data_IF_438026653221
#
_entry.id   IF_438026653221
#
_cell.length_a   1.000
_cell.length_b   1.000
_cell.length_c   1.000
_cell.angle_alpha   90.00
_cell.angle_beta   90.00
_cell.angle_gamma   90.00
#
_symmetry.space_group_name_H-M   'P 1'
#
loop_
_entity.id
_entity.type
_entity.pdbx_description
1 polymer ?
#
# COMPACT_ATOMS: atom_id res chain seq x y z
N UNK A 1 57.48 6.59 -26.19
CA UNK A 1 56.20 7.13 -25.52
C UNK A 1 55.42 5.76 -25.11
N UNK A 2 55.19 5.76 -24.16
CA UNK A 2 54.72 4.53 -23.46
C UNK A 2 53.65 5.39 -22.55
N UNK A 3 52.41 5.52 -23.35
CA UNK A 3 51.06 5.68 -22.85
C UNK A 3 50.06 5.06 -22.30
N UNK A 4 50.68 4.83 -20.76
CA UNK A 4 49.73 3.97 -19.53
C UNK A 4 48.50 4.53 -19.11
N UNK A 5 47.26 4.19 -19.92
CA UNK A 5 45.89 4.16 -20.02
C UNK A 5 45.54 3.60 -18.81
N UNK A 6 45.29 4.81 -17.42
CA UNK A 6 44.79 4.14 -16.63
C UNK A 6 42.92 4.52 -16.37
N UNK A 7 42.64 2.58 -16.64
CA UNK A 7 41.24 3.28 -16.44
C UNK A 7 40.54 2.85 -14.80
N UNK A 8 40.73 4.06 -14.65
CA UNK A 8 40.18 4.43 -13.18
C UNK A 8 38.77 3.41 -13.32
N UNK A 9 38.49 2.30 -13.16
CA UNK A 9 37.11 1.40 -12.40
C UNK A 9 36.42 2.28 -11.57
N UNK A 10 35.87 3.06 -11.57
CA UNK A 10 34.82 3.37 -10.57
C UNK A 10 33.74 2.06 -9.93
N UNK A 11 34.67 1.57 -9.33
CA UNK A 11 33.28 0.81 -8.60
C UNK A 11 32.45 1.84 -7.68
N UNK A 12 31.29 2.07 -8.73
CA UNK A 12 30.08 2.41 -7.94
C UNK A 12 29.34 1.11 -6.37
N UNK A 13 29.50 1.36 -5.58
CA UNK A 13 28.87 0.86 -4.35
C UNK A 13 27.77 1.50 -4.82
N UNK A 14 26.68 0.96 -4.97
CA UNK A 14 25.49 0.89 -4.55
C UNK A 14 25.20 0.50 -2.83
N UNK A 15 25.44 1.66 -2.11
CA UNK A 15 24.74 1.48 -0.89
C UNK A 15 23.76 1.21 -0.87
N UNK A 16 23.38 -0.02 -0.70
CA UNK A 16 21.53 -0.61 -0.39
C UNK A 16 21.31 0.05 1.09
N UNK A 17 21.31 1.31 1.03
CA UNK A 17 20.61 2.08 2.25
C UNK A 17 18.97 0.73 2.61
N UNK A 18 19.26 0.07 4.06
CA UNK A 18 18.01 -0.32 4.43
C UNK A 18 17.43 0.53 5.19
N UNK A 19 16.19 0.59 4.42
CA UNK A 19 15.28 1.44 4.32
C UNK A 19 14.66 1.33 6.02
N UNK A 20 15.17 1.99 6.55
CA UNK A 20 14.37 1.53 8.67
C UNK A 20 13.30 1.69 8.52
N UNK A 21 12.16 1.11 7.79
CA UNK A 21 10.95 1.41 7.68
C UNK A 21 10.00 0.81 6.81
N UNK A 22 9.07 1.38 6.43
CA UNK A 22 7.84 0.87 5.80
C UNK A 22 8.21 2.15 4.56
N UNK A 23 7.32 0.98 3.08
CA UNK A 23 7.09 2.02 2.00
C UNK A 23 5.97 1.16 1.92
N UNK A 24 4.64 1.98 1.38
CA UNK A 24 3.77 2.02 0.94
C UNK A 24 3.19 2.76 -0.53
N UNK A 25 3.53 1.44 -1.88
CA UNK A 25 2.89 2.21 -3.00
C UNK A 25 1.83 1.89 -3.70
N UNK A 26 0.73 2.88 -3.76
CA UNK A 26 -0.38 2.01 -4.56
C UNK A 26 0.01 2.29 -6.40
N UNK A 27 -0.74 1.44 -6.48
CA UNK A 27 -0.87 1.91 -8.10
C UNK A 27 -2.17 1.62 -8.78
N UNK A 28 -2.84 2.67 -9.18
CA UNK A 28 -4.91 2.81 -9.06
C UNK A 28 -4.49 3.54 -10.91
N UNK A 29 -5.95 3.38 -11.50
CA UNK A 29 -6.39 4.08 -12.36
C UNK A 29 -5.78 5.49 -12.70
N UNK A 30 -4.90 5.86 -14.09
CA UNK A 30 -4.55 7.33 -14.30
C UNK A 30 -5.73 8.26 -14.00
N UNK A 31 -7.02 7.71 -14.38
CA UNK A 31 -8.84 8.36 -14.26
C UNK A 31 -8.55 9.25 -12.68
N UNK A 32 -7.93 8.68 -11.82
CA UNK A 32 -7.80 9.05 -10.27
C UNK A 32 -6.69 10.26 -10.21
N UNK A 33 -5.83 10.82 -11.01
CA UNK A 33 -5.18 11.78 -10.91
C UNK A 33 -5.54 12.68 -10.10
N UNK A 34 -4.67 13.01 -9.16
CA UNK A 34 -4.75 14.51 -8.39
C UNK A 34 -5.67 14.22 -7.33
N UNK A 35 -6.37 13.05 -6.76
CA UNK A 35 -7.51 12.70 -5.92
C UNK A 35 -6.66 12.77 -4.20
N UNK A 36 -7.13 12.75 -3.43
CA UNK A 36 -5.78 12.80 -2.06
C UNK A 36 -6.61 11.46 -1.34
N UNK A 37 -5.12 11.05 -1.16
CA UNK A 37 -5.44 9.53 -0.24
C UNK A 37 -5.04 9.72 0.93
N UNK A 38 -5.32 9.15 2.00
CA UNK A 38 -5.17 8.96 3.27
C UNK A 38 -4.68 7.85 3.79
N UNK A 39 -3.81 7.79 4.79
CA UNK A 39 -3.53 6.53 5.64
C UNK A 39 -4.33 6.51 6.96
N UNK A 40 -4.80 5.80 7.55
CA UNK A 40 -5.47 5.40 8.77
C UNK A 40 -5.34 4.41 8.99
N UNK A 41 -4.70 4.46 10.68
CA UNK A 41 -4.65 3.11 11.66
C UNK A 41 -5.85 3.07 11.83
N UNK A 42 -6.37 1.88 11.99
CA UNK A 42 -6.94 1.02 12.73
C UNK A 42 -6.83 0.22 13.70
N UNK A 43 -6.24 0.63 14.80
CA UNK A 43 -5.49 -0.10 15.87
C UNK A 43 -6.51 0.13 17.37
N UNK A 44 -7.14 1.10 17.25
CA UNK A 44 -8.29 1.28 18.39
C UNK A 44 -9.53 1.09 18.40
N UNK A 45 -10.36 1.46 19.15
CA UNK A 45 -12.03 2.39 19.17
C UNK A 45 -12.52 3.48 17.98
N UNK A 46 -11.04 4.11 17.82
CA UNK A 46 -11.09 5.13 17.10
C UNK A 46 -10.07 5.34 16.25
N UNK A 47 -10.37 5.18 14.75
CA UNK A 47 -9.54 5.61 13.44
C UNK A 47 -8.25 6.71 14.02
N UNK A 48 -7.36 6.23 13.22
CA UNK A 48 -6.03 7.44 13.75
C UNK A 48 -5.42 7.80 12.29
N UNK A 49 -5.72 9.27 12.41
CA UNK A 49 -5.13 9.79 10.92
C UNK A 49 -3.67 9.43 10.94
N UNK A 50 -2.66 9.31 9.96
CA UNK A 50 -1.15 9.17 9.91
C UNK A 50 -0.74 9.66 9.32
N UNK A 51 -1.04 10.45 7.68
CA UNK A 51 -0.74 10.40 6.61
C UNK A 51 -1.45 10.93 5.66
N UNK A 52 -1.26 11.95 4.37
CA UNK A 52 -1.94 11.79 3.45
C UNK A 52 -1.01 12.24 2.11
N UNK A 53 -1.41 11.56 1.14
CA UNK A 53 -0.63 12.49 -0.28
C UNK A 53 -1.15 12.46 -1.23
N UNK A 54 -1.61 12.77 -2.56
CA UNK A 54 -2.31 12.41 -3.66
C UNK A 54 -1.73 11.37 -4.48
N UNK A 55 -2.57 11.21 -5.67
CA UNK A 55 -2.27 10.66 -6.84
C UNK A 55 -1.46 11.05 -7.65
N UNK A 56 -0.23 10.69 -8.29
CA UNK A 56 0.43 11.32 -8.88
C UNK A 56 1.09 10.48 -10.11
N UNK A 57 0.74 10.54 -11.74
CA UNK A 57 1.34 9.27 -12.08
C UNK A 57 0.80 8.21 -12.38
N UNK A 58 -0.83 8.12 -11.91
CA UNK A 58 -1.21 6.45 -11.39
C UNK A 58 -0.65 6.04 -9.81
N UNK A 59 -0.24 6.88 -9.38
CA UNK A 59 0.42 5.85 -8.12
C UNK A 59 -0.06 7.12 -7.12
N UNK A 60 0.56 6.75 -5.79
CA UNK A 60 0.34 6.95 -4.58
C UNK A 60 1.72 6.64 -3.65
N UNK A 61 1.91 7.36 -2.50
CA UNK A 61 2.88 6.45 -1.78
C UNK A 61 2.83 6.87 -0.39
N UNK A 62 3.17 6.25 0.17
CA UNK A 62 3.52 6.73 1.73
C UNK A 62 4.74 6.01 2.34
N UNK A 63 5.66 6.89 2.94
CA UNK A 63 6.76 5.96 4.26
C UNK A 63 6.88 6.95 5.30
N UNK A 64 7.24 5.89 5.98
CA UNK A 64 7.27 5.62 7.86
C UNK A 64 7.58 5.01 8.53
N UNK A 65 7.89 4.97 9.94
CA UNK A 65 8.49 3.80 10.91
C UNK A 65 6.87 3.21 11.73
N UNK A 66 7.34 2.28 11.84
CA UNK A 66 6.23 1.17 12.99
C UNK A 66 7.07 0.08 13.21
N UNK A 67 7.30 0.22 14.47
CA UNK A 67 7.81 -0.89 15.78
C UNK A 67 7.44 -2.19 15.30
N UNK A 68 6.53 -2.20 15.20
CA UNK A 68 5.89 -3.60 15.05
C UNK A 68 4.49 -3.37 13.76
N UNK A 69 4.27 -4.87 12.78
CA UNK A 69 3.18 -4.65 11.75
C UNK A 69 1.69 -3.85 12.15
N UNK A 70 1.21 -2.70 11.92
CA UNK A 70 0.02 -2.22 11.77
C UNK A 70 -1.00 -2.35 10.84
N UNK A 71 -1.90 -2.58 11.51
CA UNK A 71 -3.26 -2.81 10.85
C UNK A 71 -3.59 -1.35 10.32
N UNK A 72 -4.22 -0.85 8.89
CA UNK A 72 -3.63 -0.02 8.11
C UNK A 72 -5.65 0.06 7.06
N UNK A 73 -6.07 1.64 7.25
CA UNK A 73 -6.84 1.56 5.99
C UNK A 73 -6.62 2.47 5.02
N UNK A 74 -6.64 2.54 3.77
CA UNK A 74 -6.01 3.40 2.75
C UNK A 74 -7.57 4.33 2.44
N UNK A 75 -7.76 5.26 2.37
CA UNK A 75 -9.08 5.85 1.97
C UNK A 75 -8.70 6.74 0.37
N UNK A 76 -9.19 7.31 0.10
CA UNK A 76 -9.04 7.49 -1.78
C UNK A 76 -10.57 8.25 -1.50
N UNK A 77 -10.02 9.25 -1.93
CA UNK A 77 -11.54 10.42 -2.11
C UNK A 77 -11.55 10.81 -3.71
N UNK A 78 -12.28 10.12 -4.20
CA UNK A 78 -13.02 10.30 -5.63
C UNK A 78 -13.43 12.17 -5.85
N UNK A 79 -14.39 12.00 -4.88
CA UNK A 79 -14.77 13.46 -5.12
C UNK A 79 -14.82 14.50 -3.32
N UNK A 80 -13.48 14.77 -3.78
CA UNK A 80 -13.28 15.52 -2.26
C UNK A 80 -13.93 16.83 -2.02
N UNK A 81 -14.95 16.88 -2.97
CA UNK A 81 -15.86 18.10 -2.80
C UNK A 81 -17.59 17.47 -1.92
N UNK A 82 -17.37 16.30 -2.37
CA UNK A 82 -18.83 15.49 -2.10
C UNK A 82 -18.47 14.47 -0.50
N UNK A 83 -18.05 15.49 0.52
CA UNK A 83 -17.74 14.23 1.48
C UNK A 83 -18.96 13.74 2.64
N UNK A 84 -19.83 14.01 1.64
CA UNK A 84 -21.56 13.24 2.34
C UNK A 84 -21.46 11.47 1.98
N UNK A 85 -21.04 11.62 0.57
CA UNK A 85 -21.77 10.38 -0.23
C UNK A 85 -20.20 9.25 0.03
N UNK A 86 -20.71 8.59 0.92
CA UNK A 86 -19.38 7.62 1.11
C UNK A 86 -19.57 6.66 -0.18
N UNK A 87 -20.25 6.63 -1.21
CA UNK A 87 -19.96 6.07 -2.52
C UNK A 87 -18.75 6.26 -3.48
N UNK A 88 -18.38 7.53 -3.00
CA UNK A 88 -17.26 7.97 -3.76
C UNK A 88 -16.07 8.00 -3.13
N UNK A 89 -15.64 7.06 -1.62
CA UNK A 89 -14.46 6.73 -1.24
C UNK A 89 -14.45 5.16 -1.77
N UNK A 90 -13.12 5.05 -1.96
CA UNK A 90 -12.50 3.80 -2.31
C UNK A 90 -11.56 3.60 -0.88
N UNK A 91 -12.18 2.55 -0.37
CA UNK A 91 -10.99 2.14 0.86
C UNK A 91 -10.59 0.76 0.69
N UNK A 92 -9.47 0.33 1.03
CA UNK A 92 -8.84 -0.99 1.36
C UNK A 92 -8.36 -1.30 2.62
N UNK A 93 -8.28 -2.62 3.11
CA UNK A 93 -7.37 -2.31 4.41
C UNK A 93 -6.23 -3.23 4.17
N UNK A 94 -5.12 -3.52 4.99
CA UNK A 94 -3.69 -4.23 4.91
C UNK A 94 -2.99 -4.17 5.90
N UNK A 95 -2.13 -4.73 6.38
CA UNK A 95 -1.04 -4.80 7.40
C UNK A 95 0.17 -4.23 6.97
N UNK A 96 0.91 -3.31 7.51
CA UNK A 96 2.04 -2.69 6.82
C UNK A 96 2.98 -2.95 8.09
N UNK A 97 4.16 -3.38 7.38
CA UNK A 97 5.15 -3.84 8.67
C UNK A 97 6.49 -3.04 7.73
N UNK A 98 7.40 -3.35 8.44
CA UNK A 98 9.20 -2.62 8.12
C UNK A 98 9.53 -3.11 6.99
N UNK A 99 9.11 -3.38 5.62
CA UNK A 99 9.23 -3.53 4.34
C UNK A 99 8.25 -2.54 3.10
N UNK A 100 8.64 -3.43 2.40
CA UNK A 100 8.34 -2.28 1.12
C UNK A 100 6.91 -3.36 0.41
N UNK A 101 5.69 -2.21 0.68
CA UNK A 101 4.56 -3.06 0.41
C UNK A 101 3.76 -2.56 -1.02
N UNK A 102 3.45 -3.39 -2.16
CA UNK A 102 2.69 -2.77 -3.19
C UNK A 102 1.25 -3.26 -2.85
N UNK A 103 0.79 -2.31 -3.31
CA UNK A 103 -1.02 -2.23 -4.03
C UNK A 103 -1.33 -2.00 -4.75
N UNK A 104 -2.18 -2.91 -5.94
CA UNK A 104 -1.93 -3.09 -7.31
C UNK A 104 -3.50 -2.64 -7.03
N UNK A 105 -4.56 -1.49 -7.88
CA UNK A 105 -5.71 -1.56 -7.90
C UNK A 105 -6.08 -2.47 -9.54
N UNK A 106 -7.28 -3.36 -9.40
CA UNK A 106 -7.45 -4.29 -10.56
C UNK A 106 -9.08 -3.31 -10.76
N UNK A 107 -9.33 -2.41 -11.81
CA UNK A 107 -10.68 -1.73 -11.59
C UNK A 107 -11.34 -2.22 -12.97
N UNK A 108 -12.51 -2.92 -12.68
CA UNK A 108 -13.09 -3.22 -13.90
C UNK A 108 -14.33 -2.55 -14.59
N UNK A 109 -14.85 -1.90 -13.90
CA UNK A 109 -15.72 -0.79 -13.93
C UNK A 109 -16.97 -0.75 -13.15
N UNK A 110 -16.70 -1.89 -11.85
CA UNK A 110 -18.11 -2.04 -11.14
C UNK A 110 -17.64 -1.62 -9.36
N UNK A 111 -16.28 -2.60 -9.32
CA UNK A 111 -15.80 -2.55 -7.82
C UNK A 111 -14.18 -2.51 -8.16
N UNK A 112 -13.04 -1.60 -7.51
CA UNK A 112 -11.94 -2.03 -7.37
C UNK A 112 -11.37 -3.12 -6.65
N UNK A 113 -10.77 -3.67 -6.40
CA UNK A 113 -10.25 -5.21 -6.04
C UNK A 113 -8.63 -4.81 -5.89
N UNK A 114 -8.13 -4.48 -4.37
CA UNK A 114 -6.44 -4.27 -4.49
C UNK A 114 -6.36 -5.80 -4.46
N UNK A 115 -4.72 -6.04 -5.22
CA UNK A 115 -3.59 -7.10 -4.28
C UNK A 115 -2.70 -6.62 -3.58
N UNK A 116 -2.55 -6.68 -2.88
CA UNK A 116 -1.41 -6.55 -1.80
C UNK A 116 0.07 -7.54 -1.90
N UNK A 117 1.06 -7.10 -1.80
CA UNK A 117 2.34 -7.71 -2.47
C UNK A 117 3.26 -7.34 -1.38
N UNK A 118 4.49 -8.19 -0.96
CA UNK A 118 5.68 -7.29 -0.02
C UNK A 118 5.86 -7.98 1.28
N UNK A 119 4.45 -7.35 2.12
CA UNK A 119 4.64 -7.97 3.55
C UNK A 119 4.68 -9.13 3.63
N UNK A 120 5.26 -10.02 4.72
CA UNK A 120 4.79 -11.28 5.28
C UNK A 120 4.00 -11.35 5.83
N UNK A 121 3.54 -10.14 6.78
CA UNK A 121 2.40 -9.83 7.79
C UNK A 121 1.33 -9.86 7.11
N UNK A 122 1.05 -9.46 5.87
CA UNK A 122 -0.38 -9.29 5.32
C UNK A 122 -0.73 -10.59 4.28
N UNK A 123 0.66 -11.29 3.72
CA UNK A 123 0.95 -12.63 3.52
C UNK A 123 0.01 -13.75 4.50
N UNK A 124 0.82 -13.52 6.17
CA UNK A 124 -0.29 -14.82 6.18
C UNK A 124 -1.37 -14.21 7.05
N UNK A 125 -1.77 -13.18 6.94
CA UNK A 125 -3.63 -13.09 6.97
C UNK A 125 -4.09 -13.35 5.63
N UNK A 126 -3.85 -12.95 4.55
CA UNK A 126 -4.33 -13.69 3.50
C UNK A 126 -4.49 -14.82 3.36
N UNK A 127 -3.55 -15.69 4.03
CA UNK A 127 -3.40 -16.95 4.26
C UNK A 127 -4.35 -17.94 5.39
N UNK A 128 -4.41 -17.48 6.47
CA UNK A 128 -5.57 -17.48 7.83
C UNK A 128 -6.92 -17.26 7.45
N UNK A 129 -7.39 -15.96 6.28
CA UNK A 129 -8.35 -15.89 5.57
C UNK A 129 -9.03 -16.80 4.81
N UNK A 130 -8.05 -17.20 3.87
CA UNK A 130 -8.73 -18.31 2.42
C UNK A 130 -8.35 -19.68 4.02
N UNK A 131 -8.01 -19.61 4.92
CA UNK A 131 -8.26 -21.25 5.83
C UNK A 131 -9.86 -20.95 6.74
N UNK A 132 -10.21 -20.14 6.77
CA UNK A 132 -11.69 -19.64 7.73
C UNK A 132 -12.46 -19.14 6.81
N UNK A 133 -12.79 -18.90 5.49
CA UNK A 133 -13.66 -18.71 4.50
C UNK A 133 -14.53 -19.94 4.57
N UNK A 134 -13.73 -21.33 4.41
CA UNK A 134 -14.72 -22.47 3.82
C UNK A 134 -15.46 -23.03 5.30
N UNK A 135 -14.98 -22.35 6.39
CA UNK A 135 -15.71 -22.44 7.76
C UNK A 135 -17.05 -21.91 7.96
N UNK A 136 -16.85 -20.46 7.45
CA UNK A 136 -18.16 -19.81 7.38
C UNK A 136 -19.02 -19.78 6.53
N UNK A 137 -18.82 -20.19 5.19
CA UNK A 137 -19.73 -20.56 4.14
C UNK A 137 -20.73 -22.10 4.98
N UNK A 138 -19.75 -22.87 5.54
CA UNK A 138 -20.51 -24.01 5.89
C UNK A 138 -21.42 -23.53 6.90
N UNK A 139 -21.47 -22.76 7.81
CA UNK A 139 -22.33 -21.83 8.66
C UNK A 139 -23.44 -21.10 8.22
N UNK A 140 -22.93 -20.98 7.18
CA UNK A 140 -24.29 -19.85 6.54
C UNK A 140 -25.61 -20.73 6.12
N UNK A 141 -25.29 -21.89 5.46
CA UNK A 141 -25.53 -23.23 4.81
C UNK A 141 -26.95 -24.46 5.67
N UNK A 142 -26.66 -23.72 7.32
CA UNK A 142 -27.54 -24.38 8.13
C UNK A 142 -28.21 -23.31 8.50
#
# INVERSE_FOLDING_TARGET
MKYILFIAFILSVVSCAKHDGYTLTGLVPEAWEGKPVFLVLDDTNQPHFIDSTKISGGKFKFQGKFEVPRYCTINIYLDPNDRQTRSKIINFSLFIDSTAVEATCNYSGKHPVFQISGSGTQTEYQNYLSEIQPMEDDRSKT
#
